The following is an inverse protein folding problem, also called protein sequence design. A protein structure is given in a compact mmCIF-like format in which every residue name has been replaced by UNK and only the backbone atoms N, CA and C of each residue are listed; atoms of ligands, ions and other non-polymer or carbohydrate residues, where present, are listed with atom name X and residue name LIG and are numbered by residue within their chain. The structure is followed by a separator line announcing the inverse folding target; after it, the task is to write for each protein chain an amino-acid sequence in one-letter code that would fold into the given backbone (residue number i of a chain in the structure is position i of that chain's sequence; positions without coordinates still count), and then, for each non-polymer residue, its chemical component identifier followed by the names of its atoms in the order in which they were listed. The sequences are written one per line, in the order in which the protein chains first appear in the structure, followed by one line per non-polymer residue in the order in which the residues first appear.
data_IF_339130584594
#
_entry.id   IF_339130584594
#
_cell.length_a   1.000
_cell.length_b   1.000
_cell.length_c   1.000
_cell.angle_alpha   90.00
_cell.angle_beta   90.00
_cell.angle_gamma   90.00
#
_symmetry.space_group_name_H-M   'P 1'
#
loop_
_entity.id
_entity.type
_entity.pdbx_description
1 polymer ?
#
# COMPACT_ATOMS: atom_id res chain seq x y z
N UNK A 1 -19.17 -5.40 -21.01
CA UNK A 1 -19.17 -6.31 -19.18
C UNK A 1 -18.04 -6.81 -18.88
N UNK A 2 -17.34 -7.38 -19.57
CA UNK A 2 -15.71 -8.20 -19.52
C UNK A 2 -15.38 -7.13 -18.75
N UNK A 3 -15.11 -6.03 -18.55
CA UNK A 3 -13.98 -5.05 -18.58
C UNK A 3 -14.58 -4.71 -16.85
N UNK A 4 -15.57 -4.53 -16.50
CA UNK A 4 -16.30 -4.54 -15.34
C UNK A 4 -16.06 -5.63 -14.22
N UNK A 5 -16.40 -6.57 -14.89
CA UNK A 5 -15.93 -8.15 -14.01
C UNK A 5 -14.60 -8.31 -14.27
N UNK A 6 -13.72 -7.84 -14.74
CA UNK A 6 -11.99 -8.16 -14.84
C UNK A 6 -11.53 -7.15 -13.56
N UNK A 7 -12.23 -5.90 -13.73
CA UNK A 7 -11.62 -4.69 -12.60
C UNK A 7 -12.50 -5.03 -11.36
N UNK A 8 -13.76 -5.59 -11.46
CA UNK A 8 -14.32 -6.23 -9.84
C UNK A 8 -13.16 -7.40 -9.61
N UNK A 9 -12.80 -7.84 -10.45
CA UNK A 9 -11.65 -9.21 -9.75
C UNK A 9 -10.61 -8.68 -9.11
N UNK A 10 -10.10 -7.83 -9.77
CA UNK A 10 -8.38 -7.19 -9.55
C UNK A 10 -9.02 -6.69 -8.00
N UNK A 11 -10.01 -5.92 -8.05
CA UNK A 11 -10.60 -5.65 -6.76
C UNK A 11 -10.70 -6.45 -5.74
N UNK A 12 -11.26 -7.54 -5.63
CA UNK A 12 -11.70 -8.62 -5.26
C UNK A 12 -10.46 -9.20 -4.74
N UNK A 13 -9.27 -9.03 -5.29
CA UNK A 13 -7.97 -10.07 -5.15
C UNK A 13 -7.17 -9.08 -4.32
N UNK A 14 -7.32 -7.72 -4.37
CA UNK A 14 -6.53 -6.89 -3.49
C UNK A 14 -7.13 -6.97 -2.13
N UNK A 15 -8.27 -6.44 -2.10
CA UNK A 15 -8.76 -6.54 -1.10
C UNK A 15 -8.71 -7.83 0.14
N UNK A 16 -8.56 -8.64 -0.40
CA UNK A 16 -8.26 -9.59 0.11
C UNK A 16 -6.89 -9.84 0.18
N UNK A 17 -6.00 -9.79 -0.46
CA UNK A 17 -4.58 -9.61 -0.02
C UNK A 17 -4.16 -8.23 1.39
N UNK A 18 -4.97 -7.36 1.41
CA UNK A 18 -4.88 -6.44 2.02
C UNK A 18 -5.39 -6.70 3.31
N UNK A 19 -6.59 -7.43 3.35
CA UNK A 19 -7.35 -8.19 4.74
C UNK A 19 -6.04 -9.41 5.23
N UNK A 20 -5.52 -10.04 4.23
CA UNK A 20 -4.59 -11.15 4.80
C UNK A 20 -2.67 -10.25 5.32
N UNK A 21 -2.99 -9.28 4.72
CA UNK A 21 -1.60 -8.34 4.90
C UNK A 21 -1.60 -7.79 6.64
N UNK A 22 -3.00 -6.69 6.66
CA UNK A 22 -3.45 -6.37 7.88
C UNK A 22 -3.48 -7.03 8.87
N UNK A 23 -4.08 -8.37 8.79
CA UNK A 23 -4.17 -9.56 9.93
C UNK A 23 -3.09 -9.89 10.24
N UNK A 24 -1.91 -9.94 9.51
CA UNK A 24 -0.49 -10.60 9.75
C UNK A 24 0.04 -9.75 10.50
N UNK A 25 0.03 -8.53 10.05
CA UNK A 25 0.68 -7.12 10.97
C UNK A 25 0.45 -7.24 12.48
N UNK A 26 -1.16 -7.17 12.05
CA UNK A 26 -1.17 -6.60 13.90
C UNK A 26 -0.88 -8.24 14.70
N UNK A 27 -0.68 -9.04 14.03
CA UNK A 27 0.17 -10.31 15.27
C UNK A 27 1.39 -10.16 15.75
N UNK A 28 2.34 -9.41 14.58
CA UNK A 28 3.99 -9.23 14.88
C UNK A 28 3.81 -7.96 15.28
N UNK A 29 3.29 -6.99 15.27
CA UNK A 29 3.25 -5.77 15.97
C UNK A 29 3.14 -5.70 17.71
N UNK A 30 4.03 -4.74 17.81
CA UNK A 30 4.16 -4.56 19.38
C UNK A 30 3.46 -3.36 20.11
N UNK A 31 3.14 -2.33 19.27
CA UNK A 31 2.44 -0.94 19.75
C UNK A 31 1.01 -1.85 19.66
N UNK A 32 0.16 -1.66 20.68
CA UNK A 32 -0.63 -2.17 21.01
C UNK A 32 -1.66 -1.13 20.42
N UNK A 33 -1.71 0.12 19.83
CA UNK A 33 -2.93 0.62 19.34
C UNK A 33 -2.65 0.40 17.84
N UNK A 34 -1.29 0.60 17.01
CA UNK A 34 -1.14 0.31 15.92
C UNK A 34 -1.93 -1.17 15.22
N UNK A 35 -1.27 -2.33 16.46
CA UNK A 35 -2.05 -4.00 16.47
C UNK A 35 -3.56 -4.18 16.12
N UNK A 36 -4.33 -3.12 17.09
CA UNK A 36 -6.09 -2.91 17.08
C UNK A 36 -5.93 -1.76 15.52
N UNK A 37 -5.37 -1.39 15.29
CA UNK A 37 -5.75 -0.71 13.83
C UNK A 37 -5.18 -1.39 12.91
N UNK A 38 -4.34 -2.41 12.53
CA UNK A 38 -4.18 -3.39 11.77
C UNK A 38 -5.35 -4.45 11.79
N UNK A 39 -5.91 -4.86 13.20
CA UNK A 39 -6.72 -5.98 13.14
C UNK A 39 -8.28 -5.29 12.64
N UNK A 40 -8.33 -3.51 12.94
CA UNK A 40 -9.16 -3.24 12.51
C UNK A 40 -9.72 -2.89 11.04
N UNK A 41 -8.78 -2.91 10.37
CA UNK A 41 -8.34 -2.28 8.68
C UNK A 41 -8.31 -4.08 7.96
N UNK A 42 -7.69 -5.10 8.94
CA UNK A 42 -8.53 -6.12 8.25
C UNK A 42 -9.89 -6.70 7.96
N UNK A 43 -10.38 -6.76 9.57
CA UNK A 43 -11.93 -7.07 9.12
C UNK A 43 -12.90 -5.86 7.71
N UNK A 44 -12.20 -5.00 7.81
CA UNK A 44 -12.72 -3.98 6.99
C UNK A 44 -12.41 -4.06 5.46
N UNK A 45 -11.34 -4.72 5.52
CA UNK A 45 -11.06 -5.33 3.70
C UNK A 45 -11.42 -6.51 3.39
N UNK A 46 -11.46 -7.48 4.85
CA UNK A 46 -12.47 -8.67 4.34
C UNK A 46 -13.61 -8.47 4.15
N UNK A 47 -14.24 -7.65 4.12
CA UNK A 47 -15.81 -7.29 4.24
C UNK A 47 -15.94 -6.48 2.48
N UNK A 48 -15.27 -5.68 2.02
CA UNK A 48 -15.09 -5.37 0.85
C UNK A 48 -14.56 -6.46 -0.06
N UNK A 49 -13.72 -6.96 0.46
CA UNK A 49 -13.50 -8.11 -0.58
C UNK A 49 -14.46 -8.76 -0.68
N UNK A 50 -15.55 -9.72 0.56
CA UNK A 50 -16.58 -10.16 0.18
C UNK A 50 -17.89 -9.71 -0.54
N UNK A 51 -18.10 -8.51 -0.47
CA UNK A 51 -18.55 -7.23 -1.28
C UNK A 51 -18.58 -7.81 -2.95
N UNK A 52 -16.62 -8.02 -3.14
CA UNK A 52 -16.36 -8.06 -4.42
C UNK A 52 -16.85 -9.69 -4.77
N UNK A 53 -16.29 -9.97 -3.83
CA UNK A 53 -16.93 -11.61 -4.44
C UNK A 53 -18.43 -11.71 -4.83
N UNK A 54 -19.24 -11.39 -3.76
CA UNK A 54 -21.00 -11.61 -4.30
C UNK A 54 -20.94 -10.93 -5.59
N UNK A 55 -20.44 -9.35 -5.74
CA UNK A 55 -20.69 -8.75 -7.30
C UNK A 55 -20.33 -9.70 -8.14
N UNK A 56 -19.45 -10.64 -8.35
CA UNK A 56 -18.92 -11.40 -8.99
C UNK A 56 -20.00 -12.17 -9.14
N UNK A 57 -20.26 -12.96 -8.40
CA UNK A 57 -20.90 -13.98 -8.15
C UNK A 57 -22.54 -13.61 -8.57
N UNK A 58 -23.32 -12.52 -8.64
CA UNK A 58 -24.27 -11.98 -8.63
C UNK A 58 -24.19 -11.89 -10.51
N UNK A 59 -23.16 -12.06 -10.88
CA UNK A 59 -22.90 -11.89 -12.49
C UNK A 59 -22.44 -13.01 -13.29
N UNK A 60 -22.72 -14.09 -12.73
CA UNK A 60 -22.36 -15.66 -13.26
C UNK A 60 -20.71 -16.07 -13.09
N UNK A 61 -20.13 -15.37 -12.53
CA UNK A 61 -18.50 -15.35 -12.32
C UNK A 61 -17.88 -15.69 -11.06
N UNK A 62 -17.65 -16.81 -11.03
CA UNK A 62 -16.78 -17.16 -10.03
C UNK A 62 -15.51 -16.90 -10.13
N UNK A 63 -15.07 -16.31 -8.32
CA UNK A 63 -13.60 -15.81 -8.44
C UNK A 63 -13.17 -16.68 -8.25
N UNK A 64 -11.48 -16.57 -8.74
CA UNK A 64 -10.61 -17.94 -8.17
C UNK A 64 -10.02 -17.57 -6.96
N UNK A 65 -9.52 -18.88 -6.43
CA UNK A 65 -8.77 -18.38 -4.97
C UNK A 65 -7.90 -17.64 -5.51
N UNK A 66 -7.43 -16.48 -4.50
CA UNK A 66 -6.33 -15.76 -4.31
C UNK A 66 -5.06 -16.22 -3.96
N UNK A 67 -4.21 -16.29 -4.97
CA UNK A 67 -3.18 -16.80 -4.26
C UNK A 67 -2.36 -15.81 -3.47
N UNK A 68 -1.90 -16.06 -2.69
CA UNK A 68 -1.11 -14.78 -1.64
C UNK A 68 0.62 -15.40 -1.91
N UNK A 69 0.83 -14.38 -2.75
CA UNK A 69 2.54 -14.08 -2.74
C UNK A 69 2.93 -14.68 -1.44
N UNK A 70 3.50 -15.67 -0.81
CA UNK A 70 4.40 -16.17 0.22
C UNK A 70 5.92 -15.23 0.34
N UNK A 71 6.14 -14.34 -0.60
CA UNK A 71 7.24 -13.82 -0.94
C UNK A 71 6.82 -12.53 -0.44
N UNK A 72 6.11 -11.79 -1.48
CA UNK A 72 5.65 -10.61 -0.84
C UNK A 72 5.76 -10.09 0.76
N UNK A 73 4.57 -10.78 1.17
CA UNK A 73 4.36 -10.96 3.10
C UNK A 73 5.75 -10.90 3.17
N UNK A 74 6.79 -12.09 2.77
CA UNK A 74 7.78 -11.84 3.56
C UNK A 74 8.53 -11.02 3.90
N UNK A 75 8.53 -10.16 2.54
CA UNK A 75 9.36 -8.85 2.52
C UNK A 75 8.60 -7.99 3.36
N UNK A 76 7.22 -7.45 3.44
CA UNK A 76 6.56 -6.38 4.17
C UNK A 76 7.13 -7.05 5.94
N UNK A 77 7.05 -8.07 6.07
CA UNK A 77 7.39 -8.83 7.61
C UNK A 77 8.73 -8.16 8.02
N UNK A 78 9.85 -8.37 6.56
CA UNK A 78 11.15 -7.89 6.82
C UNK A 78 11.70 -6.76 6.66
N UNK A 79 10.91 -5.79 6.06
CA UNK A 79 11.06 -4.46 6.12
C UNK A 79 10.60 -4.07 7.37
N UNK A 80 9.57 -4.23 7.78
CA UNK A 80 8.69 -4.02 8.81
C UNK A 80 10.00 -4.05 10.42
N UNK A 81 10.41 -5.39 10.12
CA UNK A 81 11.05 -5.64 11.27
C UNK A 81 13.00 -4.90 11.37
N UNK A 82 13.22 -4.57 10.25
CA UNK A 82 14.43 -4.30 9.69
C UNK A 82 14.60 -2.60 9.77
N UNK A 83 13.14 -1.97 9.69
CA UNK A 83 13.21 -0.31 9.93
C UNK A 83 12.14 0.25 10.59
N UNK A 84 11.32 -0.38 11.01
CA UNK A 84 10.55 -0.19 12.23
C UNK A 84 9.19 0.08 11.41
N UNK A 85 7.95 0.80 12.10
CA UNK A 85 6.96 0.85 11.65
C UNK A 85 6.44 1.84 10.44
N UNK A 86 7.60 3.15 10.94
CA UNK A 86 7.04 4.25 9.68
C UNK A 86 7.07 3.80 8.21
N UNK A 87 8.39 3.58 7.66
CA UNK A 87 8.38 2.85 6.18
C UNK A 87 7.50 1.99 5.59
N UNK A 88 6.69 0.86 6.71
CA UNK A 88 5.80 0.65 6.05
C UNK A 88 4.70 1.04 6.35
N UNK A 89 4.35 2.15 6.96
CA UNK A 89 2.69 3.32 7.18
C UNK A 89 3.27 3.49 5.94
N UNK A 90 4.12 4.09 5.21
CA UNK A 90 4.31 5.02 4.05
C UNK A 90 4.08 4.35 3.05
N UNK A 91 4.52 3.24 3.00
CA UNK A 91 4.23 2.13 1.80
C UNK A 91 3.05 1.68 1.55
N UNK A 92 1.83 1.72 3.01
CA UNK A 92 0.51 1.02 2.95
C UNK A 92 0.18 2.20 2.29
N UNK A 93 0.03 3.23 2.84
CA UNK A 93 -0.84 4.96 2.11
C UNK A 93 -0.75 4.71 0.53
N UNK A 94 0.65 4.78 -0.20
CA UNK A 94 0.85 4.81 -0.70
C UNK A 94 -0.20 3.22 -1.88
N UNK A 95 -0.70 2.76 -1.51
CA UNK A 95 -1.74 1.58 -1.87
C UNK A 95 -3.27 2.18 -1.76
N UNK A 96 -3.31 3.16 -0.88
CA UNK A 96 -4.79 3.41 -0.71
C UNK A 96 -5.34 4.46 -1.60
N UNK A 97 -3.77 5.44 -1.66
CA UNK A 97 -4.17 6.77 -2.83
C UNK A 97 -4.68 6.14 -3.98
N UNK A 98 -4.36 4.79 -4.23
CA UNK A 98 -4.23 4.43 -5.65
C UNK A 98 -5.93 3.92 -5.69
N UNK A 99 -6.12 3.12 -4.37
CA UNK A 99 -7.38 2.31 -3.99
C UNK A 99 -8.86 3.69 -4.45
N UNK A 100 -8.62 4.71 -3.88
CA UNK A 100 -9.88 5.56 -3.82
C UNK A 100 -9.83 5.94 -5.64
N UNK A 101 -9.18 6.27 -5.59
CA UNK A 101 -9.07 6.51 -8.07
C UNK A 101 -9.75 6.02 -8.50
N UNK A 102 -9.47 4.27 -8.00
CA UNK A 102 -10.14 3.26 -8.52
C UNK A 102 -11.81 3.42 -8.75
N UNK A 103 -12.29 3.12 -6.95
CA UNK A 103 -12.92 2.92 -6.86
C UNK A 103 -13.92 4.53 -7.33
N UNK A 104 -13.50 5.22 -7.57
CA UNK A 104 -14.36 6.43 -7.67
C UNK A 104 -14.69 6.52 -9.14
N UNK A 105 -13.60 5.89 -9.65
CA UNK A 105 -13.41 5.59 -11.21
C UNK A 105 -14.69 4.75 -11.60
N UNK A 106 -14.99 3.63 -11.25
CA UNK A 106 -15.84 2.55 -11.34
C UNK A 106 -16.82 2.78 -10.73
N UNK A 107 -17.26 3.39 -10.06
CA UNK A 107 -18.59 4.20 -9.64
C UNK A 107 -18.96 5.24 -9.89
N UNK A 108 -18.55 5.77 -11.33
CA UNK A 108 -18.78 7.34 -12.54
C UNK A 108 -18.84 6.37 -13.70
N UNK A 109 -17.75 5.16 -14.13
CA UNK A 109 -17.97 4.71 -15.45
C UNK A 109 -19.00 3.50 -15.26
N UNK A 110 -19.21 2.85 -14.15
CA UNK A 110 -20.48 2.06 -15.01
C UNK A 110 -21.55 2.17 -14.41
N UNK A 111 -22.67 1.70 -14.85
CA UNK A 111 -24.32 1.71 -14.29
C UNK A 111 -24.38 0.13 -13.33
N UNK A 112 -24.48 0.46 -12.35
CA UNK A 112 -24.62 0.09 -10.87
C UNK A 112 -25.99 0.07 -10.25
N UNK A 113 -26.29 -1.12 -9.67
CA UNK A 113 -27.66 -0.70 -9.12
C UNK A 113 -27.17 0.39 -7.66
N UNK A 114 -28.72 0.42 -7.19
CA UNK A 114 -28.51 1.95 -6.03
C UNK A 114 -27.29 1.17 -4.85
N UNK A 115 -28.27 0.19 -4.27
CA UNK A 115 -27.37 -0.90 -3.69
C UNK A 115 -25.69 -0.78 -3.47
N UNK A 116 -25.32 -1.13 -4.54
CA UNK A 116 -24.07 -1.24 -5.12
C UNK A 116 -23.43 0.01 -5.52
N UNK A 117 -24.13 0.95 -5.17
CA UNK A 117 -23.57 2.08 -5.74
C UNK A 117 -23.66 3.05 -3.93
N UNK A 118 -24.03 2.68 -3.59
CA UNK A 118 -23.91 2.99 -1.75
C UNK A 118 -23.11 2.16 -1.39
N UNK A 119 -23.14 1.01 -1.38
CA UNK A 119 -21.59 0.29 -0.97
C UNK A 119 -20.22 0.73 -1.85
N UNK A 120 -20.25 0.75 -2.42
CA UNK A 120 -18.99 1.33 -3.30
C UNK A 120 -18.58 2.88 -2.92
N UNK A 121 -19.65 3.51 -2.49
CA UNK A 121 -19.21 4.43 -1.52
C UNK A 121 -18.98 4.75 -0.72
N UNK A 122 -19.58 3.72 0.39
CA UNK A 122 -18.64 3.43 1.68
C UNK A 122 -16.93 2.62 1.79
N UNK A 123 -17.55 2.31 0.72
CA UNK A 123 -15.76 1.50 0.74
C UNK A 123 -14.77 2.78 0.08
N UNK A 124 -15.34 3.85 -0.91
CA UNK A 124 -14.03 4.93 -0.97
C UNK A 124 -14.04 5.71 0.91
N UNK A 125 -15.22 6.03 1.46
CA UNK A 125 -15.39 6.79 2.77
C UNK A 125 -14.34 5.93 3.35
N UNK A 126 -14.39 4.48 3.76
CA UNK A 126 -12.94 3.62 4.37
C UNK A 126 -11.98 3.99 3.98
N UNK A 127 -11.53 3.88 2.62
CA UNK A 127 -9.87 4.08 1.63
C UNK A 127 -9.55 5.52 2.18
N UNK A 128 -10.55 6.30 2.30
CA UNK A 128 -10.18 8.18 2.59
C UNK A 128 -9.74 7.76 4.50
N UNK A 129 -10.23 7.06 5.17
CA UNK A 129 -10.24 6.80 6.54
C UNK A 129 -8.87 6.18 6.72
N UNK A 130 -8.85 4.97 5.84
CA UNK A 130 -7.19 4.16 5.43
C UNK A 130 -6.12 5.35 5.20
N UNK A 131 -6.48 6.34 4.43
CA UNK A 131 -5.57 7.36 4.09
C UNK A 131 -5.11 8.50 5.02
N UNK A 132 -6.16 8.57 5.83
CA UNK A 132 -5.97 9.49 6.81
C UNK A 132 -4.92 8.85 8.24
N UNK A 133 -5.17 7.16 8.73
CA UNK A 133 -4.77 6.64 9.36
C UNK A 133 -3.24 6.66 9.07
N UNK A 134 -2.88 6.18 8.09
CA UNK A 134 -1.36 5.96 7.32
C UNK A 134 -0.60 7.31 7.44
N UNK A 135 -1.47 8.30 7.10
CA UNK A 135 -0.87 10.15 7.41
C UNK A 135 -0.53 10.43 8.47
N UNK A 136 -1.19 9.94 9.06
CA UNK A 136 -1.03 10.66 10.62
C UNK A 136 -0.69 9.39 11.56
N UNK A 137 -0.18 8.28 11.40
CA UNK A 137 0.94 7.72 11.95
C UNK A 137 2.54 7.85 10.84
N UNK A 138 2.07 8.02 9.92
CA UNK A 138 3.95 8.82 9.19
C UNK A 138 4.45 9.63 10.30
N UNK A 139 3.51 11.20 10.53
CA UNK A 139 3.74 12.08 11.16
C UNK A 139 4.32 11.72 12.67
N UNK A 140 3.26 10.38 13.23
CA UNK A 140 4.11 10.26 14.68
C UNK A 140 5.70 9.42 14.27
N UNK A 141 5.98 8.83 13.58
CA UNK A 141 7.36 7.91 13.37
C UNK A 141 8.08 9.03 12.67
N UNK A 142 7.70 10.41 12.14
CA UNK A 142 8.54 11.22 11.76
C UNK A 142 9.18 11.23 10.07
N UNK A 143 8.75 10.00 9.70
CA UNK A 143 8.96 9.39 8.11
C UNK A 143 8.71 10.61 7.03
N UNK A 144 7.97 11.98 7.37
CA UNK A 144 7.81 12.91 6.27
C UNK A 144 9.53 13.71 5.76
N UNK A 145 10.28 13.25 6.67
CA UNK A 145 11.47 14.11 5.96
C UNK A 145 12.20 12.64 5.72
N UNK A 146 12.09 11.41 5.10
CA UNK A 146 12.15 10.53 4.38
C UNK A 146 13.15 11.26 3.02
N UNK A 147 12.04 12.07 1.86
CA UNK A 147 12.09 12.56 0.83
C UNK A 147 13.67 13.21 1.07
N UNK A 148 13.88 13.91 2.17
CA UNK A 148 14.65 14.90 2.52
C UNK A 148 15.99 14.20 3.07
N UNK A 149 15.85 13.06 3.06
CA UNK A 149 16.98 11.79 3.72
C UNK A 149 17.26 11.73 2.52
N UNK A 150 16.37 10.99 1.51
CA UNK A 150 17.06 10.52 0.55
C UNK A 150 17.77 11.54 -1.07
N UNK A 151 17.19 12.58 -0.84
CA UNK A 151 18.12 14.15 -1.27
C UNK A 151 19.21 13.89 -0.87
N UNK A 152 19.42 14.50 0.79
CA UNK A 152 20.78 14.72 1.20
C UNK A 152 21.77 13.78 1.05
N UNK A 153 21.02 12.13 1.19
CA UNK A 153 22.12 11.19 0.29
C UNK A 153 22.61 11.45 -0.49
N UNK A 154 21.68 11.60 -2.14
CA UNK A 154 22.14 11.77 -3.22
C UNK A 154 22.57 12.96 -3.10
N UNK A 155 22.95 13.73 -2.79
CA UNK A 155 24.05 15.29 -2.10
C UNK A 155 25.12 14.38 -1.71
N UNK A 156 25.45 13.75 -0.84
CA UNK A 156 26.28 13.19 -0.82
C UNK A 156 27.18 12.25 -1.53
N UNK A 157 26.58 11.82 -2.18
CA UNK A 157 26.82 10.40 -2.99
C UNK A 157 27.56 11.35 -4.70
N UNK A 158 27.05 12.49 -4.58
CA UNK A 158 27.22 13.50 -5.75
C UNK A 158 28.57 13.93 -5.79
N UNK A 159 28.82 14.32 -4.16
CA UNK A 159 29.78 15.07 -3.46
C UNK A 159 31.24 14.00 -3.45
N UNK A 160 31.14 12.97 -2.97
CA UNK A 160 31.71 11.83 -2.89
C UNK A 160 32.34 11.38 -4.46
N UNK A 161 31.24 11.00 -5.48
CA UNK A 161 31.58 11.01 -6.66
C UNK A 161 33.08 12.17 -7.35
N UNK A 162 32.21 13.41 -7.22
CA UNK A 162 33.33 14.72 -7.33
C UNK A 162 34.41 14.55 -7.04
N UNK A 163 34.64 14.16 -5.42
CA UNK A 163 35.85 14.23 -5.07
C UNK A 163 36.51 13.15 -5.70
N UNK A 164 36.35 11.94 -5.67
CA UNK A 164 36.90 10.85 -5.93
C UNK A 164 37.35 10.93 -7.74
N UNK A 165 36.28 11.69 -8.45
CA UNK A 165 36.58 11.73 -9.78
C UNK A 165 38.03 12.94 -10.00
N UNK A 166 37.74 13.96 -9.21
CA UNK A 166 38.95 15.26 -8.79
C UNK A 166 40.25 14.40 -8.41
N UNK A 167 40.29 13.90 -7.77
CA UNK A 167 41.43 13.14 -7.09
C UNK A 167 42.07 12.01 -7.89
N UNK A 168 41.35 11.22 -9.06
CA UNK A 168 42.06 10.63 -9.83
C UNK A 168 42.30 11.79 -10.83
N UNK A 169 41.64 12.32 -10.85
CA UNK A 169 42.25 13.27 -12.06
C UNK A 169 43.63 14.12 -11.86
N UNK A 170 43.81 14.51 -10.65
CA UNK A 170 44.82 15.29 -10.33
C UNK A 170 45.74 13.50 -9.97
N UNK A 171 45.63 12.61 -9.33
CA UNK A 171 46.71 11.38 -9.61
C UNK A 171 47.35 11.25 -10.82
N UNK A 172 46.32 11.06 -11.66
CA UNK A 172 46.75 10.75 -13.16
C UNK A 172 47.75 11.84 -14.27
N UNK A 173 47.80 13.17 -13.80
CA UNK A 173 48.63 14.21 -13.67
C UNK A 173 49.81 14.38 -13.12
N UNK A 174 49.82 13.68 -11.88
CA UNK A 174 51.23 13.57 -10.98
C UNK A 174 51.57 12.24 -10.04
N UNK A 175 51.15 11.28 -10.57
CA UNK A 175 51.86 10.05 -10.34
C UNK A 175 53.08 10.12 -9.47
N UNK A 176 52.69 9.46 -8.15
CA UNK A 176 54.93 9.29 -7.39
C UNK A 176 55.04 8.14 -7.99
#
# INVERSE_FOLDING_TARGET
MDEILKLANQFYEGEYKDSVLYASLSRDEKDPKLREEFLRLSHIESNHSKFWHDFLVKRDKKPKKVKIGRLSFFFVKLLRKLLGPGPIVSLLEMGENSAIQKYFNFLTKYKLSDEEREVISKIILDELEHERFFYESKKRFHVENIRDFVLGMNDGLVELLGAVTGLSAVYVHNPK
#
